data_IF_558359215805
#
_entry.id   IF_558359215805
#
_cell.length_a   1.000
_cell.length_b   1.000
_cell.length_c   1.000
_cell.angle_alpha   90.00
_cell.angle_beta   90.00
_cell.angle_gamma   90.00
#
_symmetry.space_group_name_H-M   'P 1'
#
loop_
_entity.id
_entity.type
_entity.pdbx_description
1 polymer ?
#
# COMPACT_ATOMS: atom_id res chain seq x y z
N UNK A 1 1.40 -27.80 -24.02
CA UNK A 1 0.23 -27.05 -24.12
C UNK A 1 -0.74 -27.84 -23.29
N UNK A 2 -0.62 -28.15 -22.40
CA UNK A 2 -1.90 -28.44 -21.40
C UNK A 2 -2.22 -27.47 -20.08
N UNK A 3 -3.34 -26.50 -21.02
CA UNK A 3 -4.24 -26.38 -19.73
C UNK A 3 -5.09 -27.02 -19.08
N UNK A 4 -4.70 -27.07 -17.78
CA UNK A 4 -5.58 -28.34 -17.07
C UNK A 4 -6.77 -28.10 -17.25
N UNK A 5 -7.02 -29.67 -17.04
CA UNK A 5 -8.65 -30.59 -16.80
C UNK A 5 -9.30 -29.76 -15.95
N UNK A 6 -8.31 -29.37 -14.99
CA UNK A 6 -9.08 -28.80 -13.57
C UNK A 6 -9.50 -27.38 -14.09
N UNK A 7 -8.88 -26.63 -14.55
CA UNK A 7 -9.38 -25.21 -15.00
C UNK A 7 -10.46 -25.23 -16.22
N UNK A 8 -10.36 -26.17 -17.27
CA UNK A 8 -11.92 -26.47 -17.76
C UNK A 8 -13.11 -26.59 -17.11
N UNK A 9 -12.65 -27.49 -15.85
CA UNK A 9 -13.90 -28.26 -14.89
C UNK A 9 -14.26 -26.43 -14.14
N UNK A 10 -13.39 -25.99 -13.51
CA UNK A 10 -13.82 -24.86 -12.67
C UNK A 10 -14.45 -23.71 -14.03
N UNK A 11 -14.02 -23.36 -14.96
CA UNK A 11 -14.57 -22.51 -16.59
C UNK A 11 -16.01 -23.37 -16.68
N UNK A 12 -16.22 -24.64 -16.57
CA UNK A 12 -17.39 -25.39 -16.65
C UNK A 12 -18.35 -24.92 -15.64
N UNK A 13 -18.30 -24.98 -14.05
CA UNK A 13 -18.87 -24.97 -13.15
C UNK A 13 -18.84 -23.58 -13.19
N UNK A 14 -18.12 -22.55 -13.33
CA UNK A 14 -18.49 -21.45 -13.31
C UNK A 14 -19.52 -20.85 -14.44
N UNK A 15 -19.36 -21.71 -15.59
CA UNK A 15 -20.52 -21.45 -16.48
C UNK A 15 -22.25 -21.77 -15.94
N UNK A 16 -21.79 -23.22 -15.36
CA UNK A 16 -23.36 -23.63 -15.08
C UNK A 16 -23.66 -22.56 -13.59
N UNK A 17 -22.81 -22.41 -12.63
CA UNK A 17 -23.46 -21.17 -11.95
C UNK A 17 -23.75 -20.14 -12.56
N UNK A 18 -23.31 -19.63 -14.15
CA UNK A 18 -23.72 -18.31 -14.89
C UNK A 18 -25.14 -18.65 -14.93
N UNK A 19 -25.53 -20.01 -15.60
CA UNK A 19 -26.35 -21.09 -15.78
C UNK A 19 -27.67 -20.65 -14.86
N UNK A 20 -27.63 -20.99 -13.83
CA UNK A 20 -28.08 -21.27 -12.97
C UNK A 20 -28.74 -19.68 -12.22
N UNK A 21 -28.02 -19.32 -12.33
CA UNK A 21 -28.63 -17.42 -12.22
C UNK A 21 -29.39 -16.67 -13.26
N UNK A 22 -29.60 -17.03 -14.12
CA UNK A 22 -31.09 -16.84 -14.76
C UNK A 22 -32.34 -17.54 -14.74
N UNK A 23 -32.61 -18.57 -13.85
CA UNK A 23 -33.84 -18.57 -12.90
C UNK A 23 -34.49 -17.87 -11.78
N UNK A 24 -33.67 -17.34 -11.47
CA UNK A 24 -33.80 -16.43 -10.09
C UNK A 24 -34.96 -14.81 -11.15
N UNK A 25 -35.65 -15.08 -12.01
CA UNK A 25 -36.41 -13.45 -12.38
C UNK A 25 -35.63 -12.33 -12.50
N UNK A 26 -35.00 -11.87 -13.46
CA UNK A 26 -34.88 -10.51 -13.89
C UNK A 26 -36.29 -10.56 -14.85
N UNK A 27 -37.07 -9.56 -14.47
CA UNK A 27 -38.04 -8.84 -14.92
C UNK A 27 -37.25 -7.68 -16.15
N UNK A 28 -37.73 -7.61 -17.08
CA UNK A 28 -36.91 -6.91 -18.22
C UNK A 28 -36.85 -5.19 -17.89
N UNK A 29 -35.42 -4.96 -18.24
CA UNK A 29 -35.31 -3.87 -18.20
C UNK A 29 -34.33 -3.38 -19.63
N UNK A 30 -34.62 -3.13 -20.81
CA UNK A 30 -34.12 -3.16 -22.28
C UNK A 30 -33.31 -1.43 -21.72
N UNK A 31 -32.42 -1.71 -23.00
CA UNK A 31 -31.69 -0.76 -23.61
C UNK A 31 -30.00 -0.72 -23.42
N UNK A 32 -29.24 -1.17 -24.50
CA UNK A 32 -28.92 -0.91 -25.94
C UNK A 32 -27.77 0.15 -26.10
N UNK A 33 -26.75 -0.48 -26.92
CA UNK A 33 -25.18 -0.33 -27.32
C UNK A 33 -24.36 -0.69 -26.58
N UNK A 34 -23.10 -0.99 -26.83
CA UNK A 34 -22.75 -1.44 -28.45
C UNK A 34 -21.37 -2.58 -28.77
N UNK A 35 -21.30 -3.69 -28.99
CA UNK A 35 -20.41 -3.86 -29.69
C UNK A 35 -18.94 -3.98 -29.53
N UNK A 36 -17.93 -5.46 -29.26
CA UNK A 36 -17.43 -5.75 -30.30
C UNK A 36 -17.43 -7.28 -30.59
N UNK A 37 -17.27 -7.64 -31.54
CA UNK A 37 -17.58 -8.92 -32.26
C UNK A 37 -15.88 -9.77 -32.49
N UNK A 38 -16.21 -10.75 -31.92
CA UNK A 38 -15.14 -11.94 -32.25
C UNK A 38 -15.96 -13.41 -32.63
N UNK A 39 -15.57 -13.94 -33.95
CA UNK A 39 -16.42 -15.02 -34.26
C UNK A 39 -16.05 -16.07 -33.46
N UNK A 40 -17.23 -16.96 -34.30
CA UNK A 40 -17.19 -18.52 -33.41
C UNK A 40 -16.63 -19.45 -34.49
N UNK A 41 -15.50 -19.94 -33.88
CA UNK A 41 -15.81 -21.83 -35.08
C UNK A 41 -16.37 -22.28 -34.16
N UNK A 42 -17.85 -22.99 -34.15
CA UNK A 42 -18.70 -24.15 -33.58
C UNK A 42 -17.57 -25.22 -34.21
N UNK A 43 -16.90 -26.16 -32.94
CA UNK A 43 -16.66 -27.76 -33.44
C UNK A 43 -18.09 -28.57 -32.93
N UNK A 44 -18.87 -28.71 -33.03
CA UNK A 44 -19.58 -29.61 -32.81
C UNK A 44 -19.37 -30.64 -33.28
N UNK A 45 -18.61 -31.69 -32.06
CA UNK A 45 -18.95 -33.25 -31.75
C UNK A 45 -19.86 -33.91 -31.42
N UNK A 46 -20.47 -34.50 -32.46
CA UNK A 46 -22.00 -35.13 -31.49
C UNK A 46 -22.03 -36.89 -30.89
N UNK A 47 -20.44 -36.91 -30.61
CA UNK A 47 -20.90 -37.89 -29.79
C UNK A 47 -19.70 -37.77 -28.72
N UNK A 48 -19.48 -36.91 -27.96
CA UNK A 48 -19.75 -36.73 -26.53
C UNK A 48 -20.30 -35.90 -25.94
N UNK A 49 -21.60 -36.88 -25.68
CA UNK A 49 -22.42 -37.72 -24.70
C UNK A 49 -21.76 -37.95 -23.36
N UNK A 50 -21.29 -37.15 -22.42
CA UNK A 50 -20.53 -37.33 -21.05
C UNK A 50 -22.26 -37.02 -20.57
N UNK A 51 -22.45 -37.68 -19.65
CA UNK A 51 -24.24 -36.73 -19.04
C UNK A 51 -23.26 -36.62 -17.93
N UNK A 52 -23.81 -34.85 -17.80
CA UNK A 52 -23.33 -34.25 -16.26
C UNK A 52 -25.02 -33.69 -15.74
N UNK A 53 -25.72 -34.45 -16.06
CA UNK A 53 -27.62 -34.03 -15.42
C UNK A 53 -27.66 -34.66 -13.97
N UNK A 54 -26.10 -35.27 -13.16
CA UNK A 54 -26.20 -35.64 -11.95
C UNK A 54 -25.16 -34.89 -10.68
N UNK A 55 -24.71 -33.78 -11.16
CA UNK A 55 -24.24 -32.78 -10.56
C UNK A 55 -25.03 -31.75 -9.55
N UNK A 56 -25.72 -32.31 -8.49
CA UNK A 56 -26.69 -31.58 -7.43
C UNK A 56 -25.26 -31.31 -6.13
N UNK A 57 -24.16 -30.53 -6.86
CA UNK A 57 -23.27 -29.60 -6.40
C UNK A 57 -24.00 -28.83 -5.55
N UNK A 58 -23.80 -29.00 -4.17
CA UNK A 58 -23.95 -28.10 -2.92
C UNK A 58 -22.84 -27.33 -2.52
N UNK A 59 -23.02 -25.89 -2.75
CA UNK A 59 -22.31 -25.12 -2.19
C UNK A 59 -20.80 -25.19 -1.69
N UNK A 60 -20.80 -26.05 -0.62
CA UNK A 60 -20.57 -26.53 -0.06
C UNK A 60 -19.37 -27.39 -0.59
N UNK A 61 -19.33 -28.17 -1.71
CA UNK A 61 -18.75 -29.27 -2.47
C UNK A 61 -18.09 -28.32 -3.38
N UNK A 62 -18.16 -27.35 -3.95
CA UNK A 62 -17.84 -26.04 -4.34
C UNK A 62 -16.82 -25.44 -3.88
N UNK A 63 -16.65 -24.96 -2.48
CA UNK A 63 -15.89 -24.46 -2.19
C UNK A 63 -14.80 -25.17 -1.51
N UNK A 64 -14.98 -26.91 -1.33
CA UNK A 64 -14.20 -27.83 -0.98
C UNK A 64 -12.95 -28.42 -2.34
N UNK A 65 -13.48 -27.86 -3.68
CA UNK A 65 -12.50 -27.82 -4.47
C UNK A 65 -11.08 -27.15 -3.96
N UNK A 66 -10.31 -28.35 -4.79
CA UNK A 66 -9.01 -27.41 -4.57
C UNK A 66 -8.06 -28.04 -5.81
N UNK A 67 -7.42 -27.37 -6.69
CA UNK A 67 -5.78 -27.49 -7.53
C UNK A 67 -5.47 -28.59 -7.00
N UNK A 68 -5.56 -30.05 -7.48
CA UNK A 68 -4.34 -30.86 -7.22
C UNK A 68 -2.77 -30.88 -7.06
N UNK A 69 -1.99 -29.68 -7.95
CA UNK A 69 -1.20 -28.94 -8.27
C UNK A 69 -0.22 -28.37 -7.20
N UNK A 70 -1.05 -27.30 -6.87
CA UNK A 70 -1.26 -25.76 -5.93
C UNK A 70 -1.74 -26.02 -4.62
N UNK A 71 -2.83 -26.53 -4.26
CA UNK A 71 -4.41 -26.61 -3.63
C UNK A 71 -4.54 -25.65 -3.28
N UNK A 72 -4.99 -24.66 -4.84
CA UNK A 72 -5.60 -23.56 -4.74
C UNK A 72 -7.12 -24.09 -4.37
N UNK A 73 -7.68 -22.68 -3.68
CA UNK A 73 -9.41 -22.86 -4.06
C UNK A 73 -9.83 -21.89 -5.17
N UNK A 74 -10.80 -22.12 -5.32
CA UNK A 74 -11.92 -21.38 -5.87
C UNK A 74 -11.73 -19.83 -6.38
N UNK A 75 -11.73 -19.25 -4.82
CA UNK A 75 -10.83 -17.79 -4.74
C UNK A 75 -9.91 -17.86 -4.91
N UNK A 76 -8.71 -18.25 -4.85
CA UNK A 76 -7.33 -18.06 -5.48
C UNK A 76 -7.62 -17.82 -7.03
N UNK A 77 -8.00 -19.13 -7.74
CA UNK A 77 -8.23 -19.06 -8.96
C UNK A 77 -9.34 -17.77 -9.62
N UNK A 78 -10.13 -17.43 -9.10
CA UNK A 78 -10.66 -16.30 -9.00
C UNK A 78 -10.11 -14.66 -9.17
N UNK A 79 -9.06 -14.81 -8.26
CA UNK A 79 -8.36 -13.86 -8.06
C UNK A 79 -7.12 -13.98 -9.33
N UNK A 80 -6.46 -14.91 -8.93
CA UNK A 80 -5.22 -15.19 -10.03
C UNK A 80 -5.51 -14.62 -11.62
N UNK A 81 -6.84 -15.01 -11.96
CA UNK A 81 -7.43 -14.75 -13.34
C UNK A 81 -8.03 -13.57 -13.44
N UNK A 82 -7.95 -12.65 -12.04
CA UNK A 82 -8.66 -10.94 -12.41
C UNK A 82 -10.66 -11.19 -12.70
N UNK A 83 -11.15 -12.54 -12.35
CA UNK A 83 -12.70 -12.73 -12.67
C UNK A 83 -13.16 -12.20 -11.15
N UNK A 84 -13.29 -11.25 -11.21
CA UNK A 84 -14.23 -10.03 -10.69
C UNK A 84 -15.71 -10.29 -10.10
N UNK A 85 -16.24 -10.70 -11.58
CA UNK A 85 -17.40 -11.05 -11.22
C UNK A 85 -17.99 -12.70 -10.67
N UNK A 86 -16.96 -13.06 -10.95
CA UNK A 86 -17.10 -14.52 -10.15
C UNK A 86 -16.97 -14.72 -8.73
N UNK A 87 -15.62 -14.00 -8.38
CA UNK A 87 -15.64 -13.21 -7.24
C UNK A 87 -16.65 -12.85 -6.14
N UNK A 88 -17.19 -12.21 -6.84
CA UNK A 88 -18.49 -10.86 -6.24
C UNK A 88 -19.45 -12.75 -5.80
N UNK A 89 -20.02 -13.41 -7.15
CA UNK A 89 -20.85 -14.46 -7.00
C UNK A 89 -20.37 -15.56 -5.91
N UNK A 90 -18.90 -15.92 -6.14
CA UNK A 90 -18.42 -16.70 -4.77
C UNK A 90 -18.94 -16.36 -3.59
N UNK A 91 -18.91 -14.69 -3.28
CA UNK A 91 -18.88 -13.57 -2.04
C UNK A 91 -20.29 -14.16 -1.38
N UNK A 92 -21.19 -14.47 -1.90
CA UNK A 92 -22.88 -14.36 -1.69
C UNK A 92 -23.03 -16.03 -1.84
N UNK A 93 -22.20 -16.51 -1.61
CA UNK A 93 -22.45 -18.16 -0.93
C UNK A 93 -21.68 -17.96 0.39
N UNK A 94 -22.64 -19.15 1.13
CA UNK A 94 -22.73 -19.26 2.69
C UNK A 94 -21.24 -20.17 2.42
N UNK A 95 -20.45 -19.87 4.24
CA UNK A 95 -19.20 -20.63 4.41
C UNK A 95 -18.29 -19.75 3.34
N UNK A 96 -18.14 -19.15 2.24
CA UNK A 96 -16.96 -18.63 1.79
C UNK A 96 -16.16 -17.92 2.95
N UNK A 97 -17.03 -16.90 3.39
CA UNK A 97 -15.44 -16.43 4.78
C UNK A 97 -14.59 -17.68 5.55
N UNK A 98 -14.94 -18.69 5.58
CA UNK A 98 -13.74 -20.30 6.18
C UNK A 98 -13.10 -19.96 4.99
N UNK A 99 -12.84 -19.51 3.68
CA UNK A 99 -11.86 -19.84 3.07
C UNK A 99 -10.80 -18.69 2.53
N UNK A 100 -11.23 -17.75 2.84
CA UNK A 100 -10.57 -16.34 2.46
C UNK A 100 -9.02 -16.23 2.95
N UNK A 101 -8.97 -16.98 4.04
CA UNK A 101 -8.06 -16.75 4.63
C UNK A 101 -7.11 -18.34 5.04
N UNK A 102 -7.52 -18.94 3.72
CA UNK A 102 -6.59 -20.05 3.54
C UNK A 102 -5.70 -20.44 1.95
N UNK A 103 -4.03 -20.24 2.85
CA UNK A 103 -3.25 -20.60 1.93
C UNK A 103 -3.17 -21.76 0.66
N UNK A 104 -2.75 -21.22 -0.24
CA UNK A 104 -2.42 -22.46 -1.15
C UNK A 104 -1.42 -23.02 -0.67
N UNK A 105 -0.68 -24.33 -1.70
CA UNK A 105 0.67 -24.52 -1.42
C UNK A 105 1.68 -23.73 -0.83
N UNK A 106 2.11 -22.69 -1.20
CA UNK A 106 3.13 -22.02 -0.91
C UNK A 106 2.37 -20.60 0.05
N UNK A 107 1.58 -20.85 0.56
CA UNK A 107 0.98 -20.25 1.88
C UNK A 107 0.43 -18.63 1.28
N UNK A 108 0.13 -18.77 -0.02
CA UNK A 108 -0.48 -17.52 -0.66
C UNK A 108 -2.02 -17.76 -0.70
N UNK A 109 -2.54 -16.59 0.10
CA UNK A 109 -4.15 -16.57 0.15
C UNK A 109 -4.80 -15.83 -1.02
N UNK A 110 -5.92 -16.02 -1.22
CA UNK A 110 -6.90 -15.04 -2.34
C UNK A 110 -6.21 -13.88 -2.39
N UNK A 111 -5.87 -13.08 -1.03
CA UNK A 111 -6.01 -12.14 -1.11
C UNK A 111 -4.29 -11.36 -1.79
N UNK A 112 -3.22 -12.40 -1.82
CA UNK A 112 -1.59 -12.31 -2.08
C UNK A 112 -2.00 -12.14 -3.83
N UNK A 113 -3.13 -13.06 -4.50
CA UNK A 113 -2.97 -13.38 -5.74
C UNK A 113 -4.11 -11.79 -6.31
N UNK A 114 -4.86 -11.57 -5.32
CA UNK A 114 -5.29 -10.13 -6.07
C UNK A 114 -4.63 -9.13 -5.96
N UNK A 115 -3.97 -9.09 -5.00
CA UNK A 115 -2.95 -8.21 -4.52
C UNK A 115 -1.72 -8.23 -5.70
N UNK A 116 -1.10 -8.83 -6.16
CA UNK A 116 -0.61 -9.71 -7.81
C UNK A 116 -1.36 -8.98 -8.94
N UNK A 117 -2.32 -8.65 -9.09
CA UNK A 117 -3.28 -8.70 -10.59
C UNK A 117 -2.97 -7.21 -11.29
N UNK A 118 -2.40 -7.54 -12.49
CA UNK A 118 -1.08 -6.60 -13.14
C UNK A 118 -2.72 -4.97 -13.40
N UNK A 119 -3.60 -5.67 -13.42
CA UNK A 119 -4.74 -4.53 -13.69
C UNK A 119 -5.32 -3.61 -12.30
N UNK A 120 -4.52 -2.54 -11.66
CA UNK A 120 -4.66 -1.76 -10.55
C UNK A 120 -6.50 -2.08 -10.34
N UNK A 121 -7.06 -0.96 -11.61
CA UNK A 121 -8.35 -1.13 -10.94
C UNK A 121 -9.38 -1.92 -10.89
N UNK A 122 -9.08 -3.29 -11.37
CA UNK A 122 -9.38 -4.89 -11.22
C UNK A 122 -8.75 -5.08 -9.50
N UNK A 123 -7.99 -5.09 -9.06
CA UNK A 123 -7.12 -5.28 -8.15
C UNK A 123 -7.89 -4.77 -6.88
N UNK A 124 -7.93 -3.81 -7.14
CA UNK A 124 -9.10 -2.67 -5.92
C UNK A 124 -9.99 -3.59 -5.84
N UNK A 125 -11.02 -3.94 -6.83
CA UNK A 125 -12.22 -4.02 -6.70
C UNK A 125 -12.50 -5.43 -5.80
N UNK A 126 -11.64 -6.39 -6.86
CA UNK A 126 -11.20 -7.98 -5.67
C UNK A 126 -10.74 -7.63 -4.19
N UNK A 127 -9.73 -6.59 -4.01
CA UNK A 127 -9.35 -6.57 -2.27
C UNK A 127 -10.36 -6.03 -1.76
N UNK A 128 -11.62 -4.81 -1.97
CA UNK A 128 -12.68 -4.93 -1.17
C UNK A 128 -13.49 -5.53 -1.11
N UNK A 129 -14.15 -6.78 -1.96
CA UNK A 129 -14.55 -7.90 -1.92
C UNK A 129 -13.80 -9.07 -0.94
N UNK A 130 -12.75 -9.57 -0.42
CA UNK A 130 -11.73 -10.19 -0.10
C UNK A 130 -12.06 -9.45 1.71
N UNK A 131 -11.72 -8.22 1.41
CA UNK A 131 -11.91 -7.50 2.52
C UNK A 131 -12.95 -7.35 3.62
N UNK A 132 -14.32 -7.35 2.85
CA UNK A 132 -15.51 -7.71 3.51
C UNK A 132 -15.74 -9.09 3.62
N UNK A 133 -15.33 -10.03 2.79
CA UNK A 133 -15.47 -11.12 3.24
C UNK A 133 -14.38 -11.74 5.08
N UNK A 134 -13.14 -11.07 5.10
CA UNK A 134 -12.83 -11.40 6.71
C UNK A 134 -11.41 -11.90 5.81
N UNK A 135 -11.22 -11.19 4.82
CA UNK A 135 -9.86 -11.65 4.65
C UNK A 135 -8.55 -10.39 5.41
N UNK A 136 -7.26 -11.53 6.09
CA UNK A 136 -6.52 -10.87 6.72
C UNK A 136 -5.18 -10.22 5.54
N UNK A 137 -5.13 -8.76 5.79
CA UNK A 137 -4.19 -8.16 5.28
C UNK A 137 -2.91 -8.23 5.53
N UNK A 138 -2.38 -9.04 6.50
CA UNK A 138 -1.13 -9.64 7.55
C UNK A 138 -1.13 -10.85 7.20
N UNK A 139 -1.98 -11.80 6.71
CA UNK A 139 -1.48 -12.95 6.28
C UNK A 139 0.14 -13.01 5.47
N UNK A 140 0.96 -14.11 5.86
CA UNK A 140 2.22 -14.36 5.31
C UNK A 140 2.55 -15.70 4.57
N UNK A 141 2.85 -15.76 3.56
CA UNK A 141 3.11 -16.73 2.04
C UNK A 141 4.61 -17.39 3.17
N UNK A 142 4.94 -18.33 2.57
CA UNK A 142 6.00 -19.21 2.39
C UNK A 142 7.69 -18.20 2.32
N UNK A 143 7.21 -16.65 2.15
CA UNK A 143 8.26 -16.12 1.52
C UNK A 143 8.51 -14.76 2.79
N UNK A 144 7.73 -15.48 3.84
CA UNK A 144 7.55 -14.26 4.94
C UNK A 144 6.61 -12.90 4.01
N UNK A 145 6.10 -12.89 2.68
CA UNK A 145 5.48 -11.57 1.98
C UNK A 145 3.76 -11.89 2.96
N UNK A 146 3.36 -10.54 2.67
CA UNK A 146 2.46 -10.05 2.90
C UNK A 146 1.19 -9.58 1.57
N UNK A 147 0.24 -9.94 1.03
CA UNK A 147 -0.50 -8.81 0.27
C UNK A 147 0.43 -7.96 -0.20
N UNK A 148 0.31 -6.95 0.68
CA UNK A 148 0.63 -6.18 0.03
C UNK A 148 2.67 -5.39 -0.16
N UNK A 149 3.22 -6.39 0.68
CA UNK A 149 4.51 -6.69 -0.09
C UNK A 149 4.64 -7.55 -1.06
N UNK A 150 3.83 -8.35 -1.53
CA UNK A 150 3.59 -8.87 -3.24
C UNK A 150 3.18 -7.71 -4.14
N UNK A 151 2.66 -6.98 -3.92
CA UNK A 151 2.12 -5.93 -4.67
C UNK A 151 3.13 -4.89 -4.73
N UNK A 152 3.99 -4.68 -3.62
CA UNK A 152 5.12 -3.70 -4.33
C UNK A 152 5.75 -3.92 -4.84
N UNK A 153 6.09 -5.33 -4.67
CA UNK A 153 7.35 -6.46 -5.95
C UNK A 153 7.06 -6.14 -7.14
N UNK A 154 5.43 -6.44 -7.38
CA UNK A 154 4.95 -6.75 -8.94
C UNK A 154 4.14 -5.87 -9.56
N UNK A 155 4.18 -4.49 -8.90
CA UNK A 155 3.29 -3.45 -9.57
C UNK A 155 4.11 -2.88 -10.15
N UNK A 156 3.40 -2.07 -11.78
CA UNK A 156 4.46 -1.52 -12.62
C UNK A 156 4.66 0.06 -12.30
N UNK A 157 2.57 0.71 -11.62
CA UNK A 157 2.58 1.68 -11.87
C UNK A 157 2.88 2.27 -10.36
N UNK A 158 3.50 3.54 -10.41
CA UNK A 158 3.35 4.76 -9.31
C UNK A 158 2.30 4.96 -8.58
N UNK A 159 1.08 3.89 -8.50
CA UNK A 159 0.05 4.29 -7.89
C UNK A 159 -0.77 3.80 -6.56
N UNK A 160 -0.85 4.84 -5.68
CA UNK A 160 -0.68 4.31 -4.25
C UNK A 160 -2.54 4.22 -3.84
N UNK A 161 -3.18 4.09 -5.09
CA UNK A 161 -4.81 3.56 -5.01
C UNK A 161 -4.60 2.09 -3.94
N UNK A 162 -4.17 1.13 -4.61
CA UNK A 162 -4.44 -0.13 -3.63
C UNK A 162 -3.59 0.01 -2.55
N UNK A 163 -2.24 0.98 -2.26
CA UNK A 163 -1.95 0.47 -1.03
C UNK A 163 -2.83 1.66 -0.36
N UNK A 164 -3.64 2.63 -0.15
CA UNK A 164 -4.64 2.98 0.09
C UNK A 164 -5.55 2.09 0.71
N UNK A 165 -6.07 1.18 -0.20
CA UNK A 165 -7.04 0.47 0.67
C UNK A 165 -6.98 -0.48 1.17
N UNK A 166 -5.70 -0.88 1.75
CA UNK A 166 -4.79 -1.44 2.81
C UNK A 166 -4.82 -1.27 3.85
N UNK A 167 -4.30 0.43 3.88
CA UNK A 167 -3.50 1.46 5.26
C UNK A 167 -4.84 1.43 5.84
N UNK A 168 -6.13 2.16 4.77
CA UNK A 168 -7.72 2.24 5.23
C UNK A 168 -8.48 1.34 6.08
N UNK A 169 -7.89 -0.03 5.83
CA UNK A 169 -8.48 -1.72 6.11
C UNK A 169 -7.80 -1.80 7.36
N UNK A 170 -6.42 -1.75 7.33
CA UNK A 170 -5.46 -2.00 9.29
C UNK A 170 -5.52 -0.97 9.64
N UNK A 171 -5.82 0.28 9.44
CA UNK A 171 -5.87 1.50 10.92
C UNK A 171 -7.63 1.39 11.45
N UNK A 172 -8.18 0.23 11.14
CA UNK A 172 -9.99 0.22 11.68
C UNK A 172 -9.56 -0.49 12.94
N UNK A 173 -8.32 -1.07 13.62
CA UNK A 173 -8.32 -1.23 15.02
C UNK A 173 -7.51 -1.41 15.89
N UNK A 174 -6.65 -0.11 15.69
CA UNK A 174 -5.38 -0.11 16.72
C UNK A 174 -5.14 1.33 17.57
N UNK A 175 -5.70 1.85 18.46
CA UNK A 175 -6.28 2.89 19.22
C UNK A 175 -4.95 2.59 19.99
N UNK A 176 -4.53 1.39 20.34
CA UNK A 176 -3.18 1.22 21.54
C UNK A 176 -1.93 0.69 20.84
N UNK A 177 -0.90 1.03 21.03
CA UNK A 177 0.22 0.51 21.39
C UNK A 177 1.38 -0.40 20.22
N UNK A 178 0.78 -0.30 19.02
CA UNK A 178 1.48 -0.85 18.30
C UNK A 178 2.11 -0.32 17.15
N UNK A 179 3.51 -0.75 16.70
CA UNK A 179 4.38 0.30 15.87
C UNK A 179 3.64 -0.03 14.99
N UNK A 180 3.38 1.33 13.80
CA UNK A 180 1.91 0.87 12.50
C UNK A 180 2.53 -0.49 11.91
N UNK A 181 1.53 -0.99 11.36
CA UNK A 181 1.84 -2.05 10.57
C UNK A 181 2.13 -2.01 8.89
N UNK A 182 2.61 -0.96 9.19
CA UNK A 182 3.80 -0.05 7.68
C UNK A 182 5.61 -0.83 8.03
N UNK A 183 5.49 -0.42 9.65
CA UNK A 183 6.73 -0.82 9.87
C UNK A 183 7.69 -2.21 10.05
N UNK A 184 6.37 -3.29 9.73
CA UNK A 184 7.19 -4.36 10.34
C UNK A 184 7.99 -4.84 9.26
N UNK A 185 8.93 -6.17 9.20
CA UNK A 185 9.60 -6.67 8.24
C UNK A 185 8.87 -7.67 7.30
N UNK A 186 9.31 -7.37 5.98
CA UNK A 186 8.51 -8.69 5.17
C UNK A 186 9.78 -8.98 4.23
N UNK A 187 9.23 -10.20 3.74
CA UNK A 187 10.17 -10.92 3.02
C UNK A 187 11.04 -11.96 3.52
N UNK A 188 12.17 -12.03 2.50
CA UNK A 188 13.54 -13.08 3.26
C UNK A 188 14.07 -11.93 3.55
N UNK A 189 14.16 -10.63 3.07
CA UNK A 189 15.52 -10.06 3.29
C UNK A 189 15.38 -9.31 4.34
N UNK A 190 14.27 -9.49 5.84
CA UNK A 190 13.72 -8.50 6.64
C UNK A 190 13.56 -7.26 5.81
N UNK A 191 12.87 -6.48 4.81
CA UNK A 191 12.85 -5.35 4.43
C UNK A 191 11.70 -4.86 4.91
N UNK A 192 11.06 -3.27 5.24
CA UNK A 192 10.00 -2.40 5.49
C UNK A 192 8.85 -2.53 4.07
N UNK A 193 7.94 -2.31 3.58
CA UNK A 193 7.18 -1.48 2.99
C UNK A 193 7.81 -0.71 1.99
N UNK A 194 8.40 0.44 2.48
CA UNK A 194 8.81 1.32 2.46
C UNK A 194 10.69 1.39 1.42
N UNK A 195 10.87 0.28 2.50
CA UNK A 195 12.23 0.19 1.58
C UNK A 195 11.94 -0.96 0.15
N UNK A 196 11.29 -1.57 -0.11
CA UNK A 196 10.29 -2.29 -1.13
C UNK A 196 10.00 -0.85 -2.49
N UNK A 197 9.19 0.05 -1.77
CA UNK A 197 8.62 0.97 -2.47
C UNK A 197 10.04 2.03 -3.02
N UNK A 198 10.82 2.14 -2.21
CA UNK A 198 12.20 2.77 -2.73
C UNK A 198 13.25 2.41 -3.49
N UNK A 199 13.51 1.12 -3.47
CA UNK A 199 14.21 0.68 -3.98
C UNK A 199 13.86 0.30 -5.71
N UNK A 200 12.88 -0.22 -5.66
CA UNK A 200 11.99 0.19 -7.22
C UNK A 200 11.60 1.54 -7.68
N UNK A 201 11.70 2.29 -7.09
CA UNK A 201 11.52 3.42 -7.08
C UNK A 201 10.24 4.10 -7.41
N UNK A 202 8.90 3.79 -6.71
CA UNK A 202 7.82 4.22 -6.79
C UNK A 202 7.91 5.03 -5.42
N UNK A 203 7.94 6.26 -5.93
CA UNK A 203 7.75 7.35 -5.17
C UNK A 203 6.95 7.87 -4.20
N UNK A 204 5.77 7.84 -5.55
CA UNK A 204 4.34 8.31 -4.72
C UNK A 204 3.73 7.53 -3.92
N UNK A 205 4.21 6.04 -3.87
CA UNK A 205 3.96 4.96 -3.23
C UNK A 205 4.32 5.30 -1.72
N UNK A 206 5.75 5.48 -2.18
CA UNK A 206 6.81 5.73 -0.16
C UNK A 206 6.11 6.77 -0.12
N UNK A 207 5.76 7.82 -0.55
CA UNK A 207 5.42 9.01 0.09
C UNK A 207 3.67 8.75 0.46
N UNK A 208 3.17 8.31 0.08
CA UNK A 208 2.12 7.57 0.73
C UNK A 208 2.12 6.97 1.98
N UNK A 209 3.36 5.99 2.03
CA UNK A 209 3.72 4.98 3.45
C UNK A 209 4.02 5.94 4.20
N UNK A 210 4.63 6.85 4.00
CA UNK A 210 5.42 8.07 4.92
C UNK A 210 4.49 8.79 5.53
N UNK A 211 3.46 9.35 4.81
CA UNK A 211 2.04 10.04 5.39
C UNK A 211 1.38 9.27 6.40
N UNK A 212 1.32 8.16 5.86
CA UNK A 212 0.17 7.32 6.85
C UNK A 212 1.28 6.36 8.29
N UNK A 213 2.17 6.97 8.36
CA UNK A 213 3.06 6.35 9.45
C UNK A 213 4.32 5.39 9.35
N UNK A 214 4.43 5.25 8.09
CA UNK A 214 6.29 4.47 7.45
C UNK A 214 7.27 5.23 7.89
N UNK A 215 8.07 4.15 8.93
CA UNK A 215 9.40 5.16 9.32
C UNK A 215 10.82 4.46 8.18
N UNK A 216 11.34 6.42 8.23
CA UNK A 216 12.81 5.83 7.39
C UNK A 216 13.54 5.35 7.91
N UNK A 217 13.74 5.21 9.21
CA UNK A 217 14.87 5.17 10.75
C UNK A 217 15.25 3.22 10.59
N UNK A 218 14.37 2.77 10.25
CA UNK A 218 13.77 1.35 10.44
C UNK A 218 15.10 0.79 9.62
N UNK A 219 16.11 -0.15 9.95
CA UNK A 219 16.89 -0.48 9.23
C UNK A 219 16.81 -2.28 8.65
N UNK A 220 16.77 -2.16 7.40
CA UNK A 220 16.52 -3.67 6.16
C UNK A 220 17.63 -4.36 7.49
N UNK A 221 17.24 -5.82 6.51
CA UNK A 221 17.98 -6.91 6.88
C UNK A 221 19.74 -6.79 6.61
N UNK A 222 19.95 -5.64 5.79
CA UNK A 222 21.37 -5.38 5.64
C UNK A 222 21.70 -4.02 6.20
N UNK A 223 21.01 -3.76 7.33
CA UNK A 223 21.27 -2.62 8.25
C UNK A 223 21.97 -1.39 7.37
N UNK A 224 20.86 -1.09 6.54
CA UNK A 224 20.80 0.27 5.67
C UNK A 224 19.30 1.10 5.87
N UNK A 225 19.06 2.21 6.41
CA UNK A 225 17.94 2.66 6.50
C UNK A 225 17.31 3.62 5.09
N UNK A 226 16.29 3.50 4.72
CA UNK A 226 16.02 4.18 3.89
C UNK A 226 16.59 5.79 3.51
N UNK A 227 16.50 6.16 4.13
CA UNK A 227 17.85 7.83 4.28
C UNK A 227 19.18 7.11 3.25
N UNK A 228 19.39 6.17 3.22
CA UNK A 228 20.89 5.54 2.65
C UNK A 228 20.97 5.00 1.55
N UNK A 229 19.70 4.72 1.48
CA UNK A 229 18.99 4.06 -0.20
C UNK A 229 18.63 5.22 -1.19
N UNK A 230 17.57 5.62 -0.76
CA UNK A 230 17.69 7.07 -1.81
C UNK A 230 18.59 8.36 -1.66
N UNK A 231 17.86 8.95 -3.32
CA UNK A 231 18.99 9.90 -3.65
C UNK A 231 18.28 11.23 -2.86
N UNK A 232 19.10 12.37 -2.66
CA UNK A 232 18.97 13.39 -1.94
C UNK A 232 17.76 14.15 -2.25
N UNK A 233 16.66 14.17 -3.68
CA UNK A 233 16.10 14.36 -4.15
C UNK A 233 15.03 13.78 -3.81
N UNK A 234 14.72 12.27 -3.86
CA UNK A 234 13.62 11.64 -3.23
C UNK A 234 13.44 11.22 -1.79
N UNK A 235 14.99 11.95 -0.97
CA UNK A 235 14.59 12.15 0.57
C UNK A 235 13.77 13.53 0.94
N UNK A 236 14.40 14.50 0.26
CA UNK A 236 13.53 15.59 -0.03
C UNK A 236 12.13 15.44 -0.05
N UNK A 237 11.70 14.44 -0.77
CA UNK A 237 10.01 14.70 -0.89
C UNK A 237 9.52 13.58 -0.26
N UNK A 238 10.40 12.30 0.80
CA UNK A 238 9.89 11.89 1.39
C UNK A 238 9.57 13.01 3.04
N UNK A 239 10.91 13.46 3.11
CA UNK A 239 10.93 14.43 4.29
C UNK A 239 9.54 15.82 4.47
N UNK A 240 9.28 16.17 3.00
CA UNK A 240 7.88 16.93 2.96
C UNK A 240 6.98 16.45 3.02
N UNK A 241 6.72 15.45 2.94
CA UNK A 241 5.43 14.53 3.59
C UNK A 241 5.41 13.46 4.88
N UNK A 242 6.18 14.12 5.67
CA UNK A 242 6.26 13.51 6.82
C UNK A 242 5.54 14.36 8.09
N UNK A 243 4.72 13.92 8.98
CA UNK A 243 4.29 14.50 10.30
C UNK A 243 4.91 14.92 11.59
N UNK A 244 4.98 15.70 11.85
CA UNK A 244 5.82 15.95 13.27
C UNK A 244 5.69 14.84 14.26
N UNK A 245 6.35 13.86 14.90
CA UNK A 245 6.34 13.17 15.74
C UNK A 245 5.99 11.51 15.36
N UNK A 246 6.11 11.67 13.70
CA UNK A 246 5.62 9.99 13.94
C UNK A 246 7.18 9.14 13.05
N UNK A 247 8.23 10.00 13.53
CA UNK A 247 9.00 9.05 13.34
C UNK A 247 10.69 9.42 14.59
N UNK A 248 9.69 8.32 15.34
CA UNK A 248 9.89 7.78 16.76
C UNK A 248 11.58 7.50 16.27
N UNK A 249 12.31 8.05 17.20
CA UNK A 249 13.77 7.82 17.42
C UNK A 249 13.87 6.51 17.95
N UNK A 250 14.82 5.83 17.36
CA UNK A 250 15.14 3.87 17.44
C UNK A 250 15.91 4.17 18.91
N UNK A 251 15.52 3.81 19.81
CA UNK A 251 15.85 3.32 21.56
C UNK A 251 17.08 2.48 21.54
N UNK A 252 17.00 1.37 20.94
CA UNK A 252 17.86 0.41 20.79
C UNK A 252 19.09 0.73 19.73
N UNK A 253 19.00 1.44 18.94
CA UNK A 253 20.18 1.84 17.54
C UNK A 253 21.47 2.02 18.12
N UNK A 254 22.59 1.50 18.05
CA UNK A 254 24.06 2.09 18.50
C UNK A 254 24.14 3.65 17.78
N UNK A 255 24.12 4.69 18.39
CA UNK A 255 24.72 6.18 18.38
C UNK A 255 25.42 6.51 18.29
N UNK A 256 26.83 5.92 16.97
CA UNK A 256 28.19 5.95 17.59
C UNK A 256 28.38 7.58 16.67
N UNK A 257 27.65 8.01 15.47
CA UNK A 257 28.08 9.31 14.78
C UNK A 257 27.07 9.49 14.20
N UNK A 258 26.78 10.87 13.76
CA UNK A 258 26.27 12.17 13.25
C UNK A 258 26.10 11.60 12.14
N UNK A 259 24.57 10.98 11.39
CA UNK A 259 23.90 10.79 10.48
C UNK A 259 23.86 12.04 9.05
N UNK A 260 24.30 13.33 9.81
CA UNK A 260 24.67 14.68 8.30
C UNK A 260 26.47 14.68 8.13
N UNK A 261 26.98 14.69 9.16
CA UNK A 261 28.58 15.24 9.29
C UNK A 261 29.05 13.78 9.22
N UNK A 262 28.88 12.15 9.60
CA UNK A 262 29.83 11.30 9.97
C UNK A 262 30.24 11.24 11.15
N UNK A 263 30.70 12.32 11.86
CA UNK A 263 31.56 12.63 12.82
C UNK A 263 30.87 11.71 13.87
N UNK A 264 32.03 11.56 14.30
CA UNK A 264 32.24 10.01 15.80
C UNK A 264 31.94 10.80 16.67
N UNK A 265 30.57 10.15 18.01
CA UNK A 265 30.62 11.06 19.00
C UNK A 265 30.05 10.06 19.91
N UNK A 266 30.22 10.57 21.18
CA UNK A 266 30.04 9.03 22.66
C UNK A 266 28.08 9.48 22.34
N UNK A 267 27.57 7.95 22.47
CA UNK A 267 26.30 8.14 22.22
C UNK A 267 25.49 9.26 23.42
N UNK A 268 25.72 10.34 24.53
CA UNK A 268 25.50 11.10 25.08
C UNK A 268 25.10 12.64 24.32
N UNK A 269 25.99 12.56 22.74
CA UNK A 269 26.41 13.98 22.27
C UNK A 269 25.59 13.87 21.45
N UNK A 270 24.95 12.87 20.94
CA UNK A 270 23.59 12.95 20.09
C UNK A 270 22.68 13.12 19.91
N UNK A 271 21.65 14.22 19.22
CA UNK A 271 20.58 14.58 19.43
C UNK A 271 19.69 14.16 18.68
N UNK A 272 18.27 13.63 18.66
CA UNK A 272 17.40 12.88 17.39
C UNK A 272 16.35 13.95 17.09
N UNK A 273 16.14 14.08 15.87
CA UNK A 273 15.61 14.64 14.97
C UNK A 273 14.04 15.08 15.33
N UNK A 274 13.49 15.72 15.88
CA UNK A 274 12.13 15.48 16.35
C UNK A 274 11.47 15.21 15.03
N UNK A 275 11.56 15.73 13.89
CA UNK A 275 10.64 14.93 12.43
C UNK A 275 10.91 13.73 12.13
N UNK A 276 12.73 13.71 11.75
CA UNK A 276 13.04 12.69 11.06
C UNK A 276 13.70 11.44 11.97
N UNK A 277 13.46 11.55 13.25
CA UNK A 277 14.17 11.09 14.15
C UNK A 277 15.78 10.31 13.97
N UNK A 278 16.29 10.98 13.45
CA UNK A 278 17.73 10.47 12.74
C UNK A 278 18.64 11.44 13.93
N UNK A 279 19.49 10.52 14.63
CA UNK A 279 20.56 10.99 15.42
C UNK A 279 21.74 11.78 14.79
N UNK A 280 21.84 12.98 15.16
CA UNK A 280 22.69 13.91 14.67
C UNK A 280 23.19 14.86 15.72
N UNK A 281 24.40 15.31 15.43
CA UNK A 281 25.12 16.35 16.49
C UNK A 281 24.55 17.52 16.84
N UNK A 282 24.84 18.43 18.00
CA UNK A 282 24.32 19.73 18.35
C UNK A 282 25.06 20.46 17.16
N UNK A 283 25.56 20.37 16.25
CA UNK A 283 26.73 21.40 15.43
C UNK A 283 25.43 21.23 14.40
N UNK A 284 24.44 19.52 13.96
CA UNK A 284 23.65 19.17 12.86
C UNK A 284 22.41 19.53 13.23
N UNK A 285 22.20 20.17 14.20
CA UNK A 285 20.37 20.32 14.88
C UNK A 285 20.38 21.70 15.38
N UNK A 286 19.14 21.98 14.98
CA UNK A 286 18.94 23.19 15.99
C UNK A 286 17.58 23.32 16.62
N UNK A 287 17.94 23.45 17.92
CA UNK A 287 16.65 23.67 18.60
C UNK A 287 15.86 25.18 18.94
N UNK A 288 14.94 25.55 19.24
CA UNK A 288 14.16 26.36 19.54
C UNK A 288 14.64 27.55 19.63
N UNK A 289 15.63 27.75 20.61
CA UNK A 289 16.72 29.10 21.58
C UNK A 289 17.61 29.84 20.00
N UNK A 290 18.09 28.35 19.46
CA UNK A 290 19.00 28.60 18.42
C UNK A 290 18.82 29.32 17.38
N UNK A 291 17.35 29.46 16.79
CA UNK A 291 17.05 30.34 15.86
C UNK A 291 16.92 31.63 16.06
N UNK A 292 16.89 32.02 17.09
CA UNK A 292 16.99 33.75 17.41
C UNK A 292 17.92 34.52 17.27
N UNK A 293 19.10 34.30 16.89
CA UNK A 293 20.66 35.11 16.90
C UNK A 293 21.17 35.55 16.15
N UNK A 294 20.29 35.36 14.38
CA UNK A 294 21.51 35.66 13.50
C UNK A 294 20.70 36.92 12.64
N UNK A 295 21.15 38.27 12.59
CA UNK A 295 20.63 39.09 12.09
C UNK A 295 20.13 39.26 10.22
N UNK A 296 20.10 37.74 9.40
CA UNK A 296 19.77 37.76 8.26
C UNK A 296 18.86 37.11 8.59
N UNK A 297 17.82 36.94 9.57
CA UNK A 297 17.14 35.85 9.39
C UNK A 297 15.39 36.84 9.75
N UNK A 298 15.83 37.74 9.05
CA UNK A 298 14.46 38.79 8.41
C UNK A 298 13.46 38.21 7.45
N UNK A 299 14.05 37.21 6.80
CA UNK A 299 12.82 36.99 5.59
C UNK A 299 12.82 35.58 5.75
N UNK A 300 13.53 34.48 6.55
CA UNK A 300 13.08 32.93 6.80
C UNK A 300 12.18 33.02 7.99
N UNK A 301 12.75 33.85 9.30
CA UNK A 301 11.74 33.56 11.03
C UNK A 301 9.98 34.00 10.58
N UNK A 302 9.54 35.17 9.91
CA UNK A 302 8.15 35.64 9.19
C UNK A 302 7.48 34.38 8.50
N UNK A 303 8.37 33.48 8.01
CA UNK A 303 7.72 32.39 6.82
C UNK A 303 7.30 31.80 8.37
N UNK A 304 8.39 31.43 8.97
CA UNK A 304 7.92 29.84 10.29
C UNK A 304 6.98 30.40 11.11
N UNK A 305 6.95 31.95 11.72
CA UNK A 305 6.47 32.15 12.76
C UNK A 305 4.44 31.98 13.02
N UNK A 306 4.19 32.25 11.63
CA UNK A 306 2.86 32.52 11.43
C UNK A 306 2.36 30.97 11.22
N UNK A 307 2.90 30.11 11.07
CA UNK A 307 2.47 27.98 10.89
C UNK A 307 1.50 27.99 11.86
N UNK A 308 1.53 28.18 13.29
CA UNK A 308 1.06 27.53 14.72
C UNK A 308 1.90 26.10 14.75
N UNK A 309 2.79 26.25 13.77
CA UNK A 309 3.29 25.06 13.81
C UNK A 309 4.27 24.35 14.92
N UNK A 310 4.96 25.14 15.34
CA UNK A 310 6.24 25.34 16.60
C UNK A 310 5.84 25.47 17.77
N UNK A 311 4.56 25.98 18.19
CA UNK A 311 4.43 26.80 19.53
C UNK A 311 4.00 25.58 20.99
N UNK A 312 4.27 24.10 20.76
CA UNK A 312 3.86 23.17 22.31
C UNK A 312 4.85 22.26 22.72
N UNK A 313 5.99 22.39 22.46
CA UNK A 313 7.01 21.44 22.64
C UNK A 313 8.24 21.79 23.25
N UNK A 314 8.59 21.65 24.56
CA UNK A 314 10.06 22.50 25.39
C UNK A 314 11.11 21.86 25.18
N UNK A 315 12.12 21.98 24.04
CA UNK A 315 13.67 21.08 23.72
C UNK A 315 13.69 20.46 22.82
N UNK A 316 12.88 20.10 21.87
CA UNK A 316 12.65 19.71 20.34
C UNK A 316 13.56 20.22 19.58
N UNK A 317 14.66 19.45 18.85
CA UNK A 317 15.67 19.67 18.05
C UNK A 317 15.07 19.04 16.82
N UNK A 318 15.78 19.91 15.32
CA UNK A 318 15.04 19.24 14.06
C UNK A 318 17.06 19.82 13.42
N UNK A 319 17.05 18.79 12.85
CA UNK A 319 18.53 18.53 11.49
C UNK A 319 18.08 20.10 10.73
N UNK A 320 19.03 19.90 10.44
CA UNK A 320 19.90 20.99 9.39
C UNK A 320 18.62 20.77 7.76
N UNK A 321 19.04 19.29 7.38
CA UNK A 321 18.13 19.15 6.44
C UNK A 321 16.59 18.99 6.48
N UNK A 322 15.87 18.76 7.79
CA UNK A 322 14.31 18.87 8.05
C UNK A 322 13.65 20.28 8.10
N UNK A 323 14.77 21.26 8.45
CA UNK A 323 14.55 22.60 8.38
C UNK A 323 14.80 23.31 7.25
N UNK A 324 15.63 22.97 6.23
CA UNK A 324 15.68 23.16 4.76
C UNK A 324 14.64 22.88 4.24
N UNK A 325 13.88 21.45 4.01
CA UNK A 325 12.67 20.90 3.52
C UNK A 325 11.79 21.97 3.85
N UNK A 326 11.31 21.77 5.32
CA UNK A 326 10.27 22.85 5.97
C UNK A 326 10.58 24.44 5.29
N UNK A 327 11.46 24.74 5.68
CA UNK A 327 11.27 26.45 5.33
C UNK A 327 11.13 26.40 3.88
N UNK A 328 11.37 25.44 3.07
CA UNK A 328 10.85 25.41 1.29
C UNK A 328 9.43 25.36 1.24
N UNK A 329 9.19 23.95 1.37
CA UNK A 329 7.84 23.72 1.82
C UNK A 329 7.01 25.29 2.10
N UNK A 330 7.59 25.60 3.13
CA UNK A 330 6.25 27.08 3.11
C UNK A 330 6.38 27.90 2.59
N UNK A 331 7.77 28.39 2.41
CA UNK A 331 8.12 29.64 0.74
C UNK A 331 6.68 29.19 -0.17
N UNK A 332 6.75 27.93 -0.54
CA UNK A 332 5.94 27.34 -1.89
C UNK A 332 4.32 27.68 -1.45
N UNK A 333 4.00 27.44 -0.17
CA UNK A 333 2.95 27.81 0.42
C UNK A 333 2.26 29.15 0.12
N UNK A 334 3.37 30.09 0.62
CA UNK A 334 2.71 31.70 0.35
C UNK A 334 2.81 31.66 -1.11
N UNK A 335 3.60 31.20 -1.77
CA UNK A 335 3.97 32.01 -3.55
C UNK A 335 2.61 31.26 -4.40
N UNK A 336 1.83 30.12 -3.78
CA UNK A 336 0.79 29.76 -4.28
C UNK A 336 -0.27 30.50 -3.81
N UNK A 337 -0.80 30.81 -2.62
CA UNK A 337 -1.47 31.23 -1.51
C UNK A 337 -1.24 33.02 -2.31
N UNK A 338 -0.49 33.31 -2.63
CA UNK A 338 -0.59 34.96 -3.34
C UNK A 338 -1.09 34.48 -5.01
N UNK A 339 0.06 33.76 -5.80
CA UNK A 339 -0.82 33.56 -6.77
C UNK A 339 -2.69 33.23 -6.73
N UNK A 340 -3.04 32.09 -5.83
CA UNK A 340 -4.40 32.21 -6.38
C UNK A 340 -5.56 33.27 -5.30
N UNK A 341 -4.92 33.95 -4.84
CA UNK A 341 -5.03 35.50 -4.37
C UNK A 341 -5.12 36.23 -5.32
N UNK A 342 -4.04 36.57 -6.77
CA UNK A 342 -3.95 37.12 -7.78
C UNK A 342 -5.27 36.28 -8.98
N UNK A 343 -5.80 34.91 -8.78
CA UNK A 343 -6.09 35.07 -9.60
C UNK A 343 -8.00 35.28 -9.48
N UNK A 344 -8.17 34.99 -7.78
CA UNK A 344 -9.28 35.97 -7.22
C UNK A 344 -10.35 36.81 -7.20
N UNK A 345 -8.60 38.03 -7.78
CA UNK A 345 -8.84 38.81 -7.06
C UNK A 345 -9.02 40.08 -8.48
N UNK A 346 -9.23 39.25 -9.84
CA UNK A 346 -9.23 39.70 -11.15
C UNK A 346 -11.15 39.56 -11.63
N UNK A 347 -12.04 39.84 -10.41
CA UNK A 347 -13.42 40.22 -10.58
C UNK A 347 -13.61 41.72 -9.98
N UNK A 348 -13.41 42.49 -9.78
CA UNK A 348 -13.67 43.92 -9.15
C UNK A 348 -12.78 45.10 -9.63
N UNK A 349 -13.18 46.26 -10.24
CA UNK A 349 -13.27 47.32 -10.14
C UNK A 349 -12.22 47.71 -11.49
N UNK A 350 -11.84 47.99 -12.14
CA UNK A 350 -12.32 49.04 -13.22
C UNK A 350 -13.80 49.13 -14.10
#
# INVERSE_FOLDING_TARGET
>A
MITNQNERQVVSILQILRQREYDLVYERVTDRESECEYNGDRVSDPNLVDTFDDLTATSSDLLALRDSKNEQTVLHLACKRGHRDVLRALADLPETSALVNQGDRHGNTALHFAASCPKLSLAIKMVRILFKLGADPNSLNIRNQTPLATHLMTVKVDDPSLVREYVCHMNIGSEECDPSPLNRHVGTLSTTYLHLATERNHMEIASFLVENGASINILSGESLTVSDIVSKKQLIKLISVMREGQQPPQSHAIRTHCKLCRYELDTGSLCDCYLCGRPVCTSCSMGENDWKTKEEKGIEMRLLTQTNAYRNFPGSRLCVVCITVLTRKEKQKKEREVFMMKLHGCSGYQ
#
